data_IF_158046605320
#
_entry.id   IF_158046605320
#
_cell.length_a   1.000
_cell.length_b   1.000
_cell.length_c   1.000
_cell.angle_alpha   90.00
_cell.angle_beta   90.00
_cell.angle_gamma   90.00
#
_symmetry.space_group_name_H-M   'P 1'
#
loop_
_entity.id
_entity.type
_entity.pdbx_description
1 polymer ?
#
# COMPACT_ATOMS: atom_id res chain seq x y z
N UNK A 1 19.71 -35.90 -58.17
CA UNK A 1 20.03 -35.01 -57.35
C UNK A 1 18.93 -35.06 -56.65
N UNK A 2 18.02 -35.38 -55.42
CA UNK A 2 16.91 -34.65 -55.34
C UNK A 2 17.49 -34.51 -53.79
N UNK A 3 17.09 -33.30 -53.39
CA UNK A 3 16.74 -32.07 -52.38
C UNK A 3 15.58 -32.72 -51.77
N UNK A 4 15.65 -33.27 -50.14
CA UNK A 4 15.12 -33.40 -49.43
C UNK A 4 14.64 -31.81 -48.80
N UNK A 5 13.61 -31.27 -48.51
CA UNK A 5 12.94 -30.55 -47.71
C UNK A 5 12.43 -30.99 -46.68
N UNK A 6 13.22 -30.44 -45.61
CA UNK A 6 13.25 -30.73 -44.17
C UNK A 6 12.23 -30.27 -43.70
N UNK A 7 11.37 -29.88 -43.40
CA UNK A 7 10.39 -28.92 -42.31
C UNK A 7 10.78 -29.04 -40.82
N UNK A 8 11.05 -27.94 -40.34
CA UNK A 8 11.84 -27.80 -39.09
C UNK A 8 10.53 -27.41 -38.45
N UNK A 9 9.64 -28.25 -37.70
CA UNK A 9 8.66 -27.32 -37.21
C UNK A 9 9.40 -27.01 -35.19
N UNK A 10 9.38 -25.84 -35.18
CA UNK A 10 9.20 -25.54 -33.93
C UNK A 10 8.73 -25.49 -33.18
N UNK A 11 8.95 -26.23 -32.30
CA UNK A 11 7.96 -26.31 -31.04
C UNK A 11 7.75 -24.57 -29.95
N UNK A 12 6.47 -23.70 -30.43
CA UNK A 12 5.98 -23.37 -29.51
C UNK A 12 6.24 -23.32 -28.32
N UNK A 13 6.93 -22.85 -27.13
CA UNK A 13 6.94 -22.89 -25.94
C UNK A 13 5.37 -22.15 -25.37
N UNK A 14 4.87 -22.29 -24.65
CA UNK A 14 3.38 -21.84 -24.74
C UNK A 14 4.10 -21.57 -22.85
N UNK A 15 4.67 -20.60 -22.38
CA UNK A 15 5.13 -20.24 -20.61
C UNK A 15 3.50 -20.01 -20.52
N UNK A 16 2.82 -20.71 -18.84
CA UNK A 16 1.57 -20.51 -18.65
C UNK A 16 2.11 -19.33 -17.53
N UNK A 17 1.45 -18.34 -18.09
CA UNK A 17 1.28 -16.70 -17.16
C UNK A 17 0.88 -17.24 -15.82
N UNK A 18 1.85 -17.29 -15.29
CA UNK A 18 1.01 -17.53 -13.11
C UNK A 18 0.28 -16.31 -13.06
N UNK A 19 -1.36 -16.76 -12.95
CA UNK A 19 -2.22 -15.58 -12.47
C UNK A 19 -1.66 -14.78 -11.10
N UNK A 20 -1.56 -13.67 -11.00
CA UNK A 20 -0.96 -13.05 -9.68
C UNK A 20 -2.49 -12.27 -9.46
N UNK A 21 -3.37 -13.18 -8.56
CA UNK A 21 -4.34 -12.86 -7.65
C UNK A 21 -4.05 -11.51 -6.72
N UNK A 22 -4.15 -10.17 -7.32
CA UNK A 22 -4.20 -9.22 -6.29
C UNK A 22 -5.90 -8.98 -6.02
N UNK A 23 -5.96 -9.15 -5.07
CA UNK A 23 -7.74 -8.71 -4.31
C UNK A 23 -7.23 -7.15 -3.62
N UNK A 24 -7.57 -6.06 -4.66
CA UNK A 24 -8.61 -5.12 -4.45
C UNK A 24 -9.35 -4.78 -3.00
N UNK A 25 -9.12 -4.36 -2.08
CA UNK A 25 -10.23 -4.43 -0.96
C UNK A 25 -11.11 -2.94 -1.23
N UNK A 26 -10.18 -1.88 -1.21
CA UNK A 26 -10.30 -0.42 -1.23
C UNK A 26 -9.48 -0.25 -2.19
N UNK A 27 -10.26 1.46 -2.85
CA UNK A 27 -9.24 1.90 -3.47
C UNK A 27 -9.00 3.36 -2.62
N UNK A 28 -7.62 4.03 -3.05
CA UNK A 28 -7.39 5.32 -2.01
C UNK A 28 -8.74 5.99 -1.58
N UNK A 29 -9.35 6.62 -2.93
CA UNK A 29 -10.60 7.11 -2.24
C UNK A 29 -11.46 6.53 -1.20
N UNK A 30 -11.95 5.88 -1.67
CA UNK A 30 -12.66 4.54 -0.43
C UNK A 30 -12.42 4.76 0.80
N UNK A 31 -10.94 4.40 0.80
CA UNK A 31 -10.61 4.33 2.09
C UNK A 31 -10.20 6.11 2.71
N UNK A 32 -10.17 6.93 2.07
CA UNK A 32 -10.16 8.44 2.43
C UNK A 32 -11.70 8.88 3.18
N UNK A 33 -12.50 8.36 2.07
CA UNK A 33 -14.07 8.76 2.79
C UNK A 33 -14.36 7.74 3.96
N UNK A 34 -13.64 6.64 4.07
CA UNK A 34 -13.56 5.96 5.00
C UNK A 34 -13.25 6.48 6.90
N UNK A 35 -12.06 6.82 6.74
CA UNK A 35 -11.14 7.56 7.47
C UNK A 35 -11.34 8.37 7.78
N UNK A 36 -11.90 9.95 6.79
CA UNK A 36 -12.31 10.81 7.20
C UNK A 36 -13.63 11.11 6.29
N UNK A 37 -14.67 10.88 7.42
CA UNK A 37 -16.19 11.18 6.47
C UNK A 37 -16.27 12.47 6.38
N UNK A 38 -15.51 13.26 7.45
CA UNK A 38 -16.38 14.83 7.88
C UNK A 38 -15.63 15.52 6.49
N UNK A 39 -14.30 14.91 5.93
CA UNK A 39 -13.91 15.76 5.04
C UNK A 39 -14.30 16.04 3.89
N UNK A 40 -13.49 17.57 3.34
CA UNK A 40 -14.32 18.05 2.28
C UNK A 40 -13.66 18.31 1.12
N UNK A 41 -12.00 18.29 1.37
CA UNK A 41 -11.01 18.14 0.51
C UNK A 41 -9.76 17.19 1.26
N UNK A 42 -9.76 16.49 0.02
CA UNK A 42 -7.91 15.50 -0.05
C UNK A 42 -7.34 16.26 -1.17
N UNK A 43 -5.77 16.57 -0.36
CA UNK A 43 -4.84 16.87 -0.91
C UNK A 43 -3.22 16.32 -1.10
N UNK A 44 -2.84 15.50 -1.65
CA UNK A 44 -1.84 15.17 -1.80
C UNK A 44 -0.58 16.23 -1.45
N UNK A 45 0.46 15.51 -0.64
CA UNK A 45 1.96 16.37 -0.33
C UNK A 45 2.80 15.31 -0.12
N UNK A 46 3.87 15.90 -1.15
CA UNK A 46 5.35 15.10 -0.62
C UNK A 46 6.30 15.39 0.23
N UNK A 47 6.37 14.17 0.84
CA UNK A 47 7.27 14.79 2.31
C UNK A 47 8.28 13.64 2.01
N UNK A 48 9.53 14.74 2.15
CA UNK A 48 10.80 13.54 2.04
C UNK A 48 11.91 14.04 3.72
N UNK A 49 11.65 12.74 4.10
CA UNK A 49 12.48 12.67 5.19
C UNK A 49 14.20 13.00 5.02
N UNK A 50 14.77 13.81 5.67
CA UNK A 50 16.04 14.03 5.97
C UNK A 50 16.69 12.85 6.53
N UNK A 51 18.10 12.75 6.86
CA UNK A 51 19.02 11.83 7.23
C UNK A 51 18.72 11.66 9.04
N UNK A 52 18.60 12.82 9.77
CA UNK A 52 18.02 12.97 10.62
C UNK A 52 17.11 12.60 11.46
N UNK A 53 15.71 13.21 10.18
CA UNK A 53 14.58 12.46 10.49
C UNK A 53 14.29 10.82 10.34
N UNK A 54 14.59 10.35 9.07
CA UNK A 54 14.85 8.68 9.33
C UNK A 54 15.50 8.05 10.05
N UNK A 55 17.04 8.33 11.06
CA UNK A 55 17.72 7.96 11.81
C UNK A 55 16.71 8.08 13.15
N UNK A 56 16.06 9.23 13.22
CA UNK A 56 15.35 9.33 14.35
C UNK A 56 13.78 8.37 14.39
N UNK A 57 13.82 8.30 13.00
CA UNK A 57 12.35 6.89 13.07
C UNK A 57 12.91 5.56 13.25
N UNK A 58 13.77 5.14 12.85
CA UNK A 58 14.47 4.32 13.15
C UNK A 58 15.43 3.83 14.29
N UNK A 59 15.43 5.28 15.39
CA UNK A 59 15.64 5.16 16.76
C UNK A 59 14.56 4.90 17.44
N UNK A 60 13.19 5.37 17.00
CA UNK A 60 12.00 5.45 17.92
C UNK A 60 11.07 3.76 17.42
N UNK A 61 10.93 3.39 15.94
CA UNK A 61 10.23 1.95 15.98
C UNK A 61 11.62 1.07 15.67
N UNK A 62 12.66 0.99 15.98
CA UNK A 62 13.77 -0.25 15.62
C UNK A 62 13.30 -0.71 14.60
N UNK A 63 12.75 0.04 13.30
CA UNK A 63 12.82 -0.39 12.12
C UNK A 63 13.17 0.38 10.99
N UNK A 64 14.29 -0.38 10.23
CA UNK A 64 14.79 0.78 9.11
C UNK A 64 13.98 1.56 8.35
N UNK A 65 14.42 2.86 8.05
CA UNK A 65 13.19 3.49 7.35
C UNK A 65 14.27 2.94 5.95
N UNK A 66 13.01 2.33 4.76
CA UNK A 66 13.37 2.04 3.92
C UNK A 66 12.73 2.92 2.81
N UNK A 67 12.01 3.71 2.67
CA UNK A 67 11.70 4.83 1.74
C UNK A 67 11.88 5.83 2.41
N UNK A 68 12.26 7.14 1.63
CA UNK A 68 12.21 8.29 2.06
C UNK A 68 11.19 9.47 1.85
N UNK A 69 10.80 8.97 0.35
CA UNK A 69 9.69 9.71 -0.32
C UNK A 69 8.58 9.38 0.17
N UNK A 70 7.42 10.18 0.66
CA UNK A 70 6.02 9.65 1.06
C UNK A 70 5.44 10.69 0.34
N UNK A 71 4.53 10.21 -0.58
CA UNK A 71 2.71 10.61 -0.42
C UNK A 71 1.94 11.06 0.66
N UNK A 72 1.82 11.96 1.06
CA UNK A 72 0.79 12.10 2.47
C UNK A 72 -0.71 12.73 2.23
N UNK A 73 -1.35 12.32 1.81
CA UNK A 73 -3.05 12.82 1.70
C UNK A 73 -3.50 14.02 2.70
N UNK A 74 -3.46 15.23 2.68
CA UNK A 74 -3.86 15.44 3.82
C UNK A 74 -5.66 15.90 3.74
N UNK A 75 -5.97 15.56 4.79
CA UNK A 75 -7.68 15.50 5.05
C UNK A 75 -8.47 17.26 5.32
N UNK A 76 -8.89 17.76 4.87
CA UNK A 76 -9.22 18.99 5.20
C UNK A 76 -10.77 18.99 5.39
N UNK A 77 -11.29 19.96 6.46
CA UNK A 77 -12.71 20.19 6.29
C UNK A 77 -12.68 21.56 6.51
N UNK A 78 -13.32 22.11 5.69
CA UNK A 78 -13.56 24.14 5.60
C UNK A 78 -12.17 24.37 5.80
N UNK A 79 -11.45 24.26 5.35
CA UNK A 79 -10.13 24.65 5.29
C UNK A 79 -9.20 24.58 6.00
N UNK A 80 -9.73 23.69 7.59
CA UNK A 80 -8.84 23.16 8.56
C UNK A 80 -8.26 21.95 8.34
N UNK A 81 -7.27 21.31 8.65
CA UNK A 81 -7.23 19.84 8.94
C UNK A 81 -7.29 19.31 9.71
N UNK A 82 -8.08 17.80 8.94
CA UNK A 82 -8.61 16.83 9.97
C UNK A 82 -7.56 15.74 10.72
N UNK A 83 -6.93 15.73 9.53
CA UNK A 83 -5.65 14.73 9.66
C UNK A 83 -5.05 14.42 8.69
N UNK A 84 -4.00 13.15 8.39
CA UNK A 84 -3.36 12.82 7.23
C UNK A 84 -3.60 11.26 6.91
N UNK A 85 -3.50 11.19 5.72
CA UNK A 85 -3.13 9.71 5.24
C UNK A 85 -1.82 8.97 5.18
N UNK A 86 -1.43 8.34 5.47
CA UNK A 86 0.16 7.71 4.94
C UNK A 86 -0.27 6.49 4.35
N UNK A 87 -0.04 6.37 2.53
CA UNK A 87 -0.06 5.21 2.06
C UNK A 87 1.22 4.50 2.38
N UNK A 88 1.66 3.41 2.50
CA UNK A 88 2.72 2.70 2.49
C UNK A 88 2.16 0.88 2.11
N UNK A 89 3.39 0.68 2.10
CA UNK A 89 3.81 -1.14 1.56
C UNK A 89 4.46 -1.74 2.82
N UNK A 90 3.77 -2.98 2.93
CA UNK A 90 4.84 -3.69 3.32
C UNK A 90 5.58 -5.20 2.97
N UNK A 91 5.86 -5.60 2.97
CA UNK A 91 6.34 -6.88 2.63
C UNK A 91 6.03 -8.10 3.59
N UNK A 92 4.72 -8.81 3.25
CA UNK A 92 4.35 -10.19 3.32
C UNK A 92 5.17 -11.41 3.22
N UNK A 93 4.65 -12.34 3.02
CA UNK A 93 5.46 -13.59 3.18
C UNK A 93 6.20 -13.97 1.54
N UNK A 94 5.42 -13.39 0.92
CA UNK A 94 5.90 -12.56 -0.87
C UNK A 94 5.62 -11.97 -1.49
N UNK A 95 4.56 -11.01 -1.18
CA UNK A 95 3.76 -10.41 -2.14
C UNK A 95 3.73 -8.71 -1.02
N UNK A 96 3.98 -7.26 -1.66
CA UNK A 96 3.58 -6.48 -0.71
C UNK A 96 1.77 -6.44 -0.56
N UNK A 97 2.20 -5.85 0.52
CA UNK A 97 0.20 -5.52 1.30
C UNK A 97 0.46 -4.22 1.10
N UNK A 98 -0.62 -3.61 0.69
CA UNK A 98 -0.74 -1.90 0.46
C UNK A 98 -1.96 -1.74 1.58
N UNK A 99 -1.45 -0.42 2.07
CA UNK A 99 -2.50 -0.40 3.27
C UNK A 99 -2.30 1.38 3.03
N UNK A 100 -3.02 1.87 4.19
CA UNK A 100 -3.05 3.31 4.50
C UNK A 100 -3.47 3.47 6.12
N UNK A 101 -2.47 4.35 6.50
CA UNK A 101 -2.76 4.45 7.94
C UNK A 101 -3.19 5.89 7.78
N UNK A 102 -4.40 6.16 8.50
CA UNK A 102 -4.78 7.80 9.34
C UNK A 102 -4.10 8.10 10.29
N UNK A 103 -4.42 9.23 10.84
CA UNK A 103 -3.62 9.67 12.06
C UNK A 103 -4.14 11.01 12.26
N UNK A 104 -4.48 11.43 13.24
CA UNK A 104 -5.15 13.23 13.36
C UNK A 104 -3.95 13.71 13.69
N UNK A 105 -4.13 15.00 14.02
CA UNK A 105 -3.29 16.31 13.92
C UNK A 105 -2.51 16.11 14.92
N UNK A 106 -2.82 15.84 15.87
CA UNK A 106 -1.66 15.41 17.02
C UNK A 106 -0.78 14.00 17.07
N UNK A 107 -0.88 13.30 15.61
CA UNK A 107 -0.47 12.13 15.61
C UNK A 107 -1.27 10.78 16.26
N UNK A 108 -2.11 10.73 16.42
CA UNK A 108 -2.89 9.65 17.08
C UNK A 108 -3.99 8.92 16.27
N UNK A 109 -3.45 7.49 16.02
CA UNK A 109 -3.69 6.50 15.44
C UNK A 109 -5.41 6.80 15.17
N UNK A 110 -5.71 6.72 14.36
CA UNK A 110 -7.83 6.92 13.96
C UNK A 110 -7.88 5.41 13.16
N UNK A 111 -7.13 4.78 12.39
CA UNK A 111 -7.08 3.69 11.74
C UNK A 111 -6.34 3.23 10.64
N UNK A 112 -6.49 1.98 10.58
CA UNK A 112 -5.72 1.14 9.70
C UNK A 112 -6.60 0.46 8.30
N UNK A 113 -6.01 0.61 7.25
CA UNK A 113 -7.29 -0.13 6.54
C UNK A 113 -6.22 -0.61 5.38
N UNK A 114 -6.65 -1.98 4.54
CA UNK A 114 -5.45 -2.76 3.63
C UNK A 114 -6.17 -2.22 2.37
N UNK A 115 -5.62 -1.97 1.52
CA UNK A 115 -6.02 -1.49 0.09
C UNK A 115 -5.80 -2.83 -0.84
N UNK A 116 -4.91 -3.23 -1.05
CA UNK A 116 -4.89 -4.67 -1.40
C UNK A 116 -3.63 -5.97 -0.93
N UNK A 117 -4.23 -6.98 -1.57
CA UNK A 117 -3.36 -7.91 -0.59
C UNK A 117 -3.79 -9.01 -1.72
N UNK A 118 -1.99 -9.43 -1.96
CA UNK A 118 -1.47 -10.19 -3.15
C UNK A 118 -0.80 -12.04 -2.92
N UNK A 119 -1.81 -12.15 -1.68
CA UNK A 119 -0.89 -13.75 -1.46
C UNK A 119 -2.18 -14.59 -0.87
N UNK A 120 -2.40 -16.00 -1.33
CA UNK A 120 -3.50 -16.86 -0.88
C UNK A 120 -4.29 -16.64 0.42
N UNK A 121 -3.20 -16.19 1.29
CA UNK A 121 -3.82 -16.59 2.80
C UNK A 121 -3.35 -15.32 3.75
N UNK A 122 -3.93 -15.32 4.61
CA UNK A 122 -3.97 -13.99 5.59
C UNK A 122 -4.68 -12.63 5.52
N UNK A 123 -5.23 -12.86 4.34
CA UNK A 123 -6.49 -11.71 4.06
C UNK A 123 -7.26 -11.35 5.33
N UNK A 124 -7.23 -11.90 6.25
CA UNK A 124 -7.70 -11.71 7.87
C UNK A 124 -7.30 -10.39 8.65
N UNK A 125 -6.04 -10.09 8.06
CA UNK A 125 -5.86 -8.86 8.23
C UNK A 125 -6.66 -7.60 8.13
N UNK A 126 -7.30 -7.34 7.14
CA UNK A 126 -8.57 -6.73 7.26
C UNK A 126 -9.55 -6.50 8.05
N UNK A 127 -10.14 -7.89 8.69
CA UNK A 127 -10.98 -8.13 10.24
C UNK A 127 -11.18 -6.99 11.01
N UNK A 128 -12.10 -5.92 11.12
CA UNK A 128 -12.25 -4.94 12.42
C UNK A 128 -11.41 -5.28 13.79
N UNK A 129 -11.80 -6.43 13.74
CA UNK A 129 -11.26 -7.22 15.13
C UNK A 129 -9.69 -7.33 15.22
N UNK A 130 -8.98 -7.16 13.99
CA UNK A 130 -7.49 -7.56 13.81
C UNK A 130 -7.38 -6.23 14.10
N UNK A 131 -7.61 -5.02 13.22
CA UNK A 131 -7.19 -3.77 13.12
C UNK A 131 -7.61 -2.90 14.08
N UNK A 132 -8.33 -3.15 15.30
CA UNK A 132 -8.31 -2.53 16.57
C UNK A 132 -7.51 -2.74 17.20
N UNK A 133 -6.45 -3.38 17.11
CA UNK A 133 -5.37 -2.88 17.89
C UNK A 133 -3.72 -2.15 17.90
N UNK A 134 -4.36 -1.54 16.69
CA UNK A 134 -3.56 0.06 16.28
C UNK A 134 -3.75 1.51 16.86
N UNK A 135 -5.69 1.03 17.41
CA UNK A 135 -6.11 2.49 17.67
C UNK A 135 -6.04 2.71 19.04
#
# INVERSE_FOLDING_TARGET
MTRRFQWLLVPAIVLPASQAFAVQYLTITEAQRLLFPSADNFSLKGVNLTDAQAKAVKKMSGVAVQNRAYGVIVAERKGRIVGYLFQDQVLGKHENIDFVLAVDPAGTVLGIEILEYRELYGGEIRQPGWRRQFV
#
